data_IF_457281537807
#
_entry.id   IF_457281537807
#
_cell.length_a   1.000
_cell.length_b   1.000
_cell.length_c   1.000
_cell.angle_alpha   90.00
_cell.angle_beta   90.00
_cell.angle_gamma   90.00
#
_symmetry.space_group_name_H-M   'P 1'
#
loop_
_entity.id
_entity.type
_entity.pdbx_description
1 polymer ?
#
# COMPACT_ATOMS: atom_id res chain seq x y z
N UNK A 1 17.03 -10.12 2.86
CA UNK A 1 15.85 -10.18 2.71
C UNK A 1 15.35 -11.35 1.83
N UNK A 2 14.30 -12.06 2.58
CA UNK A 2 13.91 -13.13 1.69
C UNK A 2 13.14 -12.12 0.68
N UNK A 3 13.12 -13.11 -0.93
CA UNK A 3 12.56 -12.48 -2.08
C UNK A 3 10.81 -12.14 -1.53
N UNK A 4 10.31 -10.78 -1.82
CA UNK A 4 9.12 -10.62 -1.98
C UNK A 4 8.44 -11.41 -2.24
N UNK A 5 7.47 -11.97 -1.25
CA UNK A 5 6.09 -12.53 -1.94
C UNK A 5 5.86 -12.38 -3.58
N UNK A 6 5.62 -12.90 -4.39
CA UNK A 6 4.72 -12.33 -5.29
C UNK A 6 3.64 -11.83 -5.58
N UNK A 7 2.84 -12.64 -4.78
CA UNK A 7 1.36 -12.43 -3.94
C UNK A 7 1.07 -10.61 -3.50
N UNK A 8 2.25 -10.37 -2.35
CA UNK A 8 2.38 -9.16 -1.93
C UNK A 8 2.57 -7.86 -2.98
N UNK A 9 3.83 -8.29 -3.64
CA UNK A 9 3.74 -7.20 -4.66
C UNK A 9 2.57 -6.59 -5.58
N UNK A 10 2.16 -8.04 -6.29
CA UNK A 10 0.76 -7.58 -7.00
C UNK A 10 -0.18 -7.55 -6.36
N UNK A 11 -0.79 -7.42 -5.54
CA UNK A 11 -1.69 -7.17 -4.39
C UNK A 11 -1.35 -5.69 -3.99
N UNK A 12 0.21 -5.19 -3.62
CA UNK A 12 0.56 -3.50 -3.72
C UNK A 12 0.32 -2.77 -4.95
N UNK A 13 0.47 -3.29 -5.99
CA UNK A 13 0.11 -2.54 -7.36
C UNK A 13 -0.79 -2.21 -7.50
N UNK A 14 -2.12 -3.21 -7.44
CA UNK A 14 -3.44 -3.13 -7.18
C UNK A 14 -4.54 -2.08 -6.51
N UNK A 15 -3.30 -2.14 -5.53
CA UNK A 15 -4.06 -1.18 -4.59
C UNK A 15 -3.67 0.42 -4.76
N UNK A 16 -2.10 0.64 -5.23
CA UNK A 16 -1.85 1.64 -5.59
C UNK A 16 -2.62 2.63 -6.84
N UNK A 17 -2.81 1.19 -7.73
CA UNK A 17 -3.47 1.36 -9.34
C UNK A 17 -5.17 2.09 -8.83
N UNK A 18 -5.90 1.78 -7.58
CA UNK A 18 -6.62 1.72 -7.32
C UNK A 18 -6.67 2.97 -6.66
N UNK A 19 -5.99 3.23 -5.54
CA UNK A 19 -6.15 4.49 -4.91
C UNK A 19 -5.90 6.06 -5.98
N UNK A 20 -4.89 5.61 -6.89
CA UNK A 20 -4.87 7.08 -7.87
C UNK A 20 -5.93 6.94 -8.90
N UNK A 21 -6.71 5.97 -9.19
CA UNK A 21 -7.72 6.27 -10.15
C UNK A 21 -8.86 7.00 -9.00
N UNK A 22 -8.86 6.33 -8.15
CA UNK A 22 -9.64 7.45 -7.01
C UNK A 22 -9.39 8.91 -6.82
N UNK A 23 -7.97 9.12 -7.35
CA UNK A 23 -7.47 10.76 -6.95
C UNK A 23 -7.17 10.48 -5.25
N UNK A 24 -7.20 9.50 -4.80
CA UNK A 24 -6.51 9.58 -3.48
C UNK A 24 -4.80 9.78 -3.14
N UNK A 25 -4.16 10.63 -2.34
CA UNK A 25 -3.10 10.46 -1.46
C UNK A 25 -3.18 9.44 -0.91
N UNK A 26 -1.92 9.08 -0.12
CA UNK A 26 -1.85 7.57 0.67
C UNK A 26 -2.54 8.03 1.98
N UNK A 27 -2.35 9.42 2.40
CA UNK A 27 -2.44 10.21 3.52
C UNK A 27 -4.51 9.68 3.27
N UNK A 28 -5.10 10.71 2.70
CA UNK A 28 -5.99 9.66 2.16
C UNK A 28 -6.84 8.91 2.44
N UNK A 29 -6.32 7.98 1.29
CA UNK A 29 -6.55 6.77 1.51
C UNK A 29 -5.98 5.96 3.45
N UNK A 30 -5.15 6.02 3.87
CA UNK A 30 -4.89 5.52 5.60
C UNK A 30 -6.18 6.18 6.14
N UNK A 31 -6.24 7.38 6.16
CA UNK A 31 -7.34 8.33 6.87
C UNK A 31 -8.52 7.84 6.86
N UNK A 32 -9.15 7.48 5.29
CA UNK A 32 -10.23 6.71 5.16
C UNK A 32 -10.08 5.37 5.95
N UNK A 33 -8.94 4.71 5.62
CA UNK A 33 -9.25 3.12 6.04
C UNK A 33 -9.02 2.87 7.71
N UNK A 34 -8.59 4.35 8.46
CA UNK A 34 -8.29 3.94 9.95
C UNK A 34 -6.92 3.44 9.99
N UNK A 35 -6.17 3.78 9.07
CA UNK A 35 -4.49 3.21 9.01
C UNK A 35 -3.88 4.33 9.48
N UNK A 36 -2.09 3.89 9.94
CA UNK A 36 -1.01 4.71 9.00
C UNK A 36 -0.88 5.07 7.95
N UNK A 37 -0.35 5.99 7.42
CA UNK A 37 0.09 6.54 6.08
C UNK A 37 1.07 5.47 5.44
N UNK A 38 2.16 5.28 6.43
CA UNK A 38 3.11 4.27 6.76
C UNK A 38 2.81 3.06 6.11
N UNK A 39 1.78 2.38 6.84
CA UNK A 39 1.47 1.69 6.52
C UNK A 39 0.81 1.28 5.12
N UNK A 40 0.03 2.15 4.78
CA UNK A 40 -0.33 2.07 3.03
C UNK A 40 0.92 2.57 2.18
N UNK A 41 1.84 2.90 2.49
CA UNK A 41 3.22 2.75 1.89
C UNK A 41 3.69 1.76 1.61
N UNK A 42 3.86 1.13 2.99
CA UNK A 42 4.20 -0.72 3.23
C UNK A 42 3.68 -1.33 2.74
N UNK A 43 2.17 -1.77 2.30
CA UNK A 43 1.51 -2.52 1.57
C UNK A 43 1.87 -1.97 0.23
N UNK A 44 1.71 -0.94 -0.15
CA UNK A 44 1.85 -0.51 -2.06
C UNK A 44 3.36 -0.81 -2.35
N UNK A 45 3.84 -1.32 -1.34
CA UNK A 45 5.37 -1.54 -2.12
C UNK A 45 5.70 -3.53 -1.83
N UNK A 46 4.73 -3.69 -1.16
CA UNK A 46 4.26 -5.39 -0.73
C UNK A 46 5.49 -5.38 0.11
N UNK A 47 5.78 -4.32 1.60
CA UNK A 47 5.99 -4.81 2.48
C UNK A 47 5.66 -3.93 3.96
N UNK A 48 4.36 -4.45 4.29
CA UNK A 48 3.68 -3.60 5.11
C UNK A 48 4.01 -3.43 6.46
N UNK A 49 5.34 -4.12 6.87
CA UNK A 49 6.02 -4.36 8.23
C UNK A 49 7.60 -3.21 8.24
N UNK A 50 7.52 -2.45 6.76
CA UNK A 50 8.85 -1.87 6.63
C UNK A 50 8.48 -0.49 7.26
N UNK A 51 8.34 0.02 8.42
CA UNK A 51 8.27 1.11 9.04
C UNK A 51 9.49 2.11 8.39
#
# INVERSE_FOLDING_TARGET
MPPREPVLQKFGHNVREKREALGLSQEALAHAAELDRTYIGGIERGDPHQL
#
